data_IF_895498011822
#
_entry.id   IF_895498011822
#
_cell.length_a   1.000
_cell.length_b   1.000
_cell.length_c   1.000
_cell.angle_alpha   90.00
_cell.angle_beta   90.00
_cell.angle_gamma   90.00
#
_symmetry.space_group_name_H-M   'P 1'
#
loop_
_entity.id
_entity.type
_entity.pdbx_description
1 polymer ?
#
# COMPACT_ATOMS: atom_id res chain seq x y z
N UNK A 1 23.86 -35.24 47.72
CA UNK A 1 23.92 -34.15 47.69
C UNK A 1 24.15 -33.02 46.64
N UNK A 2 23.28 -32.44 46.33
CA UNK A 2 23.32 -31.06 45.20
C UNK A 2 24.34 -30.66 45.21
N UNK A 3 25.15 -29.10 44.34
CA UNK A 3 24.54 -28.48 43.69
C UNK A 3 25.32 -27.65 42.38
N UNK A 4 24.92 -28.15 41.03
CA UNK A 4 24.21 -27.01 40.00
C UNK A 4 24.79 -26.00 40.34
N UNK A 5 26.21 -25.58 39.98
CA UNK A 5 27.15 -24.20 39.42
C UNK A 5 28.34 -24.62 38.57
N UNK A 6 27.28 -24.57 37.59
CA UNK A 6 28.30 -24.07 36.36
C UNK A 6 27.79 -23.08 35.68
N UNK A 7 27.20 -22.30 36.10
CA UNK A 7 26.44 -21.06 35.14
C UNK A 7 26.31 -19.88 36.53
N UNK A 8 27.77 -19.21 36.30
CA UNK A 8 27.59 -18.05 36.97
C UNK A 8 29.30 -17.27 37.02
N UNK A 9 29.24 -16.10 36.79
CA UNK A 9 30.21 -15.35 36.19
C UNK A 9 30.93 -15.58 34.64
N UNK A 10 30.40 -14.81 33.76
CA UNK A 10 30.67 -13.94 33.31
C UNK A 10 29.60 -13.38 32.14
N UNK A 11 28.89 -12.58 32.79
CA UNK A 11 28.37 -11.43 32.21
C UNK A 11 27.68 -10.07 33.14
N UNK A 12 28.57 -10.45 34.60
CA UNK A 12 27.92 -9.01 34.97
C UNK A 12 28.93 -7.89 34.39
N UNK A 13 28.74 -7.09 33.39
CA UNK A 13 28.82 -5.91 32.69
C UNK A 13 28.16 -5.17 32.30
N UNK A 14 26.56 -5.07 32.43
CA UNK A 14 25.68 -4.19 31.65
C UNK A 14 24.94 -3.22 32.41
N UNK A 15 25.62 -3.24 33.41
CA UNK A 15 24.27 -2.78 34.85
C UNK A 15 25.13 -1.12 35.06
N UNK A 16 25.40 -0.44 34.21
CA UNK A 16 25.77 0.88 34.47
C UNK A 16 25.15 1.84 33.24
N UNK A 17 23.93 2.43 33.76
CA UNK A 17 23.48 4.06 33.22
C UNK A 17 22.05 3.87 33.68
N UNK A 18 22.00 4.10 34.81
CA UNK A 18 20.50 4.81 35.29
C UNK A 18 20.60 6.24 35.91
N UNK A 19 20.31 7.08 35.77
CA UNK A 19 20.28 8.56 35.82
C UNK A 19 20.98 9.60 34.88
N UNK A 20 19.72 9.55 33.36
CA UNK A 20 19.52 11.15 33.00
C UNK A 20 18.67 11.24 33.20
N UNK A 21 18.42 12.28 34.29
CA UNK A 21 17.03 13.41 34.25
C UNK A 21 17.00 14.78 33.05
N UNK A 22 16.95 13.93 32.31
CA UNK A 22 16.28 14.27 31.09
C UNK A 22 15.00 14.82 30.58
N UNK A 23 14.19 15.41 31.51
CA UNK A 23 12.91 16.00 31.11
C UNK A 23 13.27 17.01 30.24
N UNK A 24 13.00 16.80 29.22
CA UNK A 24 12.98 17.29 27.65
C UNK A 24 11.73 18.20 27.77
N UNK A 25 11.53 19.81 27.61
CA UNK A 25 10.43 20.58 28.21
C UNK A 25 9.61 19.89 27.60
N UNK A 26 8.12 20.00 27.98
CA UNK A 26 7.36 19.68 26.76
C UNK A 26 6.84 20.09 25.72
N UNK A 27 7.40 21.63 25.56
CA UNK A 27 7.56 22.49 24.62
C UNK A 27 8.36 22.12 23.24
N UNK A 28 9.12 20.79 23.64
CA UNK A 28 9.25 19.87 22.57
C UNK A 28 8.68 19.35 21.35
N UNK A 29 7.71 19.26 21.91
CA UNK A 29 6.05 18.10 21.03
C UNK A 29 5.10 19.64 20.57
N UNK A 30 5.20 20.92 20.13
CA UNK A 30 4.52 21.34 19.38
C UNK A 30 4.88 21.80 18.47
N UNK A 31 5.53 21.22 17.18
CA UNK A 31 4.99 21.49 16.07
C UNK A 31 4.38 20.40 15.43
N UNK A 32 3.13 19.98 15.82
CA UNK A 32 1.84 19.71 14.63
C UNK A 32 1.72 20.93 13.71
N UNK A 33 2.43 21.12 12.84
CA UNK A 33 2.30 21.81 11.62
C UNK A 33 1.23 20.98 11.36
N UNK A 34 0.15 21.19 11.23
CA UNK A 34 -1.04 20.75 10.37
C UNK A 34 -0.82 21.54 9.57
N UNK A 35 -0.06 20.62 8.46
CA UNK A 35 0.07 21.47 6.75
C UNK A 35 -1.47 20.59 6.59
N UNK A 36 -1.98 21.81 6.68
CA UNK A 36 -3.59 21.16 5.79
C UNK A 36 -3.36 21.33 4.44
N UNK A 37 -2.83 20.06 4.37
CA UNK A 37 -2.94 19.51 3.14
C UNK A 37 -3.93 20.04 2.36
N UNK A 38 -4.73 20.71 1.44
CA UNK A 38 -5.27 20.91 0.65
C UNK A 38 -5.37 20.24 -0.88
N UNK A 39 -4.16 19.22 -0.76
CA UNK A 39 -4.24 18.37 -2.01
C UNK A 39 -5.74 17.49 -1.65
N UNK A 40 -6.31 17.25 -2.90
CA UNK A 40 -7.23 16.16 -2.82
C UNK A 40 -6.88 15.04 -2.78
N UNK A 41 -6.68 14.31 -1.61
CA UNK A 41 -6.51 13.23 -1.12
C UNK A 41 -8.08 12.27 -1.79
N UNK A 42 -7.18 11.27 -2.73
CA UNK A 42 -7.74 10.35 -3.01
C UNK A 42 -8.61 9.57 -2.36
N UNK A 43 -10.07 9.23 -2.28
CA UNK A 43 -10.36 7.96 -1.49
C UNK A 43 -10.21 6.71 -2.13
N UNK A 44 -9.39 5.67 -1.57
CA UNK A 44 -8.91 4.49 -2.02
C UNK A 44 -10.24 3.54 -1.20
N UNK A 45 -11.33 3.64 -0.74
CA UNK A 45 -12.19 3.07 0.09
C UNK A 45 -12.87 1.93 -0.99
N UNK A 46 -12.99 2.39 -2.01
CA UNK A 46 -13.93 1.00 -3.31
C UNK A 46 -12.94 0.12 -3.43
N UNK A 47 -11.72 0.60 -3.54
CA UNK A 47 -10.71 -0.52 -3.94
C UNK A 47 -10.38 -1.03 -3.03
N UNK A 48 -10.20 -0.72 -1.36
CA UNK A 48 -10.08 -1.35 -0.08
C UNK A 48 -11.12 -2.43 -0.16
N UNK A 49 -12.23 -2.34 -0.49
CA UNK A 49 -13.73 -3.14 0.01
C UNK A 49 -13.85 -4.11 -1.24
N UNK A 50 -12.87 -3.99 -2.45
CA UNK A 50 -12.75 -5.01 -3.10
C UNK A 50 -12.00 -5.89 -2.86
N UNK A 51 -10.60 -5.48 -2.21
CA UNK A 51 -9.66 -5.96 -1.61
C UNK A 51 -9.74 -6.65 -0.29
N UNK A 52 -10.77 -6.53 0.20
CA UNK A 52 -11.42 -7.55 1.21
C UNK A 52 -12.00 -8.40 0.89
N UNK A 53 -12.77 -8.16 0.02
CA UNK A 53 -13.91 -9.13 -0.74
C UNK A 53 -13.14 -10.39 -1.07
N UNK A 54 -12.51 -9.88 -2.11
CA UNK A 54 -11.20 -10.63 -3.30
C UNK A 54 -10.23 -11.38 -3.09
N UNK A 55 -9.46 -10.48 -1.86
CA UNK A 55 -8.15 -11.18 -1.81
C UNK A 55 -8.01 -12.14 -0.48
N UNK A 56 -7.90 -12.87 -0.12
CA UNK A 56 -7.38 -13.90 1.10
C UNK A 56 -6.24 -12.85 1.84
N UNK A 57 -6.03 -13.40 3.31
CA UNK A 57 -5.09 -13.32 4.19
C UNK A 57 -3.87 -13.29 3.44
N UNK A 58 -3.41 -13.99 2.82
CA UNK A 58 -2.16 -14.87 2.12
C UNK A 58 -1.48 -14.18 0.93
N UNK A 59 -2.44 -13.31 0.70
CA UNK A 59 -2.53 -12.40 -1.03
C UNK A 59 -2.74 -13.51 -1.88
N UNK A 60 -3.97 -14.59 -2.25
CA UNK A 60 -4.02 -14.94 -2.89
C UNK A 60 -5.55 -14.42 -3.83
N UNK A 61 -5.93 -13.72 -5.10
CA UNK A 61 -6.65 -12.65 -5.81
C UNK A 61 -7.96 -13.96 -6.20
N UNK A 62 -9.07 -13.87 -5.65
CA UNK A 62 -10.29 -14.65 -6.10
C UNK A 62 -10.51 -13.99 -7.13
N UNK A 63 -10.38 -14.43 -8.59
CA UNK A 63 -10.35 -13.54 -10.14
C UNK A 63 -12.13 -14.17 -10.25
N UNK A 64 -12.64 -15.04 -9.70
CA UNK A 64 -13.99 -15.52 -10.90
C UNK A 64 -14.62 -14.71 -9.40
N UNK A 65 -14.69 -14.25 -8.00
CA UNK A 65 -15.35 -12.95 -7.37
C UNK A 65 -14.97 -11.77 -7.84
N UNK A 66 -13.54 -11.39 -8.14
CA UNK A 66 -13.45 -9.94 -8.70
C UNK A 66 -14.54 -9.94 -9.92
N UNK A 67 -14.60 -11.42 -11.48
CA UNK A 67 -15.28 -10.75 -12.39
C UNK A 67 -17.00 -10.54 -11.90
N UNK A 68 -17.66 -11.09 -11.44
CA UNK A 68 -18.82 -10.86 -10.56
C UNK A 68 -18.82 -9.48 -10.10
N UNK A 69 -18.02 -8.76 -9.94
CA UNK A 69 -17.85 -7.46 -9.45
C UNK A 69 -17.20 -6.29 -10.35
N UNK A 70 -17.12 -6.70 -11.71
CA UNK A 70 -16.52 -5.66 -12.64
C UNK A 70 -16.55 -4.54 -12.59
N UNK A 71 -18.54 -4.28 -12.10
CA UNK A 71 -18.34 -2.97 -12.30
C UNK A 71 -17.86 -2.16 -11.33
N UNK A 72 -17.93 -2.84 -9.88
CA UNK A 72 -17.05 -1.87 -8.91
C UNK A 72 -16.02 -1.56 -9.05
N UNK A 73 -15.13 -2.95 -9.68
CA UNK A 73 -13.62 -2.35 -10.35
C UNK A 73 -13.75 -1.32 -11.47
N UNK A 74 -14.75 -1.42 -12.27
CA UNK A 74 -14.59 -0.25 -13.39
C UNK A 74 -14.98 1.31 -12.57
N UNK A 75 -15.95 1.33 -11.70
CA UNK A 75 -16.48 2.66 -10.87
C UNK A 75 -15.09 3.30 -10.32
N UNK A 76 -14.07 2.57 -9.23
CA UNK A 76 -12.61 2.42 -9.07
C UNK A 76 -11.61 3.27 -10.21
N UNK A 77 -11.24 2.35 -11.26
CA UNK A 77 -10.93 2.96 -11.74
C UNK A 77 -11.44 3.93 -13.10
N UNK A 78 -12.73 4.28 -13.05
CA UNK A 78 -13.02 5.66 -13.44
C UNK A 78 -12.92 7.06 -11.92
N UNK A 79 -13.08 6.33 -10.81
CA UNK A 79 -12.21 7.47 -9.49
C UNK A 79 -10.83 7.68 -10.25
N UNK A 80 -9.85 6.75 -10.64
CA UNK A 80 -8.43 7.27 -10.91
C UNK A 80 -8.57 7.79 -11.98
N UNK A 81 -9.03 7.68 -13.47
CA UNK A 81 -8.92 8.07 -14.43
C UNK A 81 -9.51 9.75 -14.49
N UNK A 82 -10.15 10.35 -13.21
CA UNK A 82 -10.81 11.61 -13.48
C UNK A 82 -9.94 12.30 -12.04
N UNK A 83 -9.36 11.61 -11.46
CA UNK A 83 -8.54 12.13 -10.19
C UNK A 83 -7.09 11.65 -9.98
N UNK A 84 -6.16 12.76 -11.15
CA UNK A 84 -4.88 12.12 -11.14
C UNK A 84 -3.99 13.22 -10.12
N UNK A 85 -3.30 12.63 -9.40
CA UNK A 85 -1.95 13.35 -8.35
C UNK A 85 -1.66 15.09 -8.91
N UNK A 86 -2.05 15.81 -8.50
CA UNK A 86 -1.00 17.43 -8.64
C UNK A 86 0.28 17.18 -8.52
N UNK A 87 0.81 18.14 -9.14
CA UNK A 87 2.21 18.74 -8.80
C UNK A 87 2.32 19.29 -7.02
N UNK A 88 1.08 19.27 -6.95
CA UNK A 88 1.47 20.16 -5.43
C UNK A 88 0.75 18.96 -4.23
N UNK A 89 0.45 17.76 -4.68
CA UNK A 89 0.37 16.53 -4.26
C UNK A 89 2.00 16.05 -3.34
N UNK A 90 1.50 15.46 -1.67
CA UNK A 90 2.39 15.26 -1.50
C UNK A 90 3.31 13.81 -2.24
N UNK A 91 4.56 13.34 -1.40
CA UNK A 91 5.18 12.16 -2.06
C UNK A 91 4.58 11.08 -1.84
N UNK A 92 3.85 10.81 -0.55
CA UNK A 92 2.88 9.73 -0.13
C UNK A 92 1.82 9.65 -0.92
N UNK A 93 1.58 10.57 -1.74
CA UNK A 93 -0.65 10.93 -2.08
C UNK A 93 0.10 10.42 -3.26
N UNK A 94 1.30 11.15 -3.96
CA UNK A 94 1.31 10.00 -5.83
C UNK A 94 2.08 9.18 -5.11
N UNK A 95 2.48 8.74 -4.76
CA UNK A 95 3.08 7.14 -4.65
C UNK A 95 1.84 6.15 -4.33
N UNK A 96 0.81 6.77 -3.32
CA UNK A 96 -0.51 5.62 -3.14
C UNK A 96 -0.81 5.14 -4.24
N UNK A 97 -1.26 6.65 -4.67
CA UNK A 97 -2.44 6.77 -6.02
C UNK A 97 -1.89 5.44 -7.19
N UNK A 98 -0.13 6.25 -7.82
CA UNK A 98 0.02 4.87 -8.37
C UNK A 98 0.28 3.37 -8.43
N UNK A 99 0.60 2.99 -7.06
CA UNK A 99 0.57 1.99 -6.77
C UNK A 99 -0.90 0.98 -6.98
N UNK A 100 -1.68 1.68 -6.27
CA UNK A 100 -3.07 1.65 -5.72
C UNK A 100 -3.93 1.27 -8.36
N UNK A 101 -3.51 2.39 -8.38
CA UNK A 101 -3.79 2.34 -9.89
C UNK A 101 -2.92 1.37 -10.50
N UNK A 102 -1.71 0.87 -10.71
CA UNK A 102 -1.20 0.26 -10.71
C UNK A 102 -1.74 -1.69 -10.91
N UNK A 103 -2.22 -2.06 -9.36
CA UNK A 103 -2.95 -2.97 -8.93
C UNK A 103 -3.97 -3.37 -9.17
N UNK A 104 -5.11 -1.97 -9.72
CA UNK A 104 -6.18 -2.16 -10.04
C UNK A 104 -6.32 -2.77 -11.73
N UNK A 105 -6.09 -1.94 -12.12
CA UNK A 105 -5.55 -1.77 -13.76
C UNK A 105 -4.68 -2.88 -14.00
N UNK A 106 -3.67 -4.25 -12.87
CA UNK A 106 -3.18 -5.28 -13.08
C UNK A 106 -4.35 -6.28 -12.77
N UNK A 107 -5.85 -5.99 -12.17
CA UNK A 107 -6.28 -6.83 -11.55
C UNK A 107 -7.22 -6.95 -12.68
N UNK A 108 -7.93 -5.66 -13.41
CA UNK A 108 -8.63 -5.38 -15.02
C UNK A 108 -7.98 -6.09 -15.82
N UNK A 109 -6.57 -6.23 -16.31
CA UNK A 109 -6.25 -6.92 -17.38
C UNK A 109 -5.76 -8.31 -17.45
N UNK A 110 -5.98 -8.87 -15.92
CA UNK A 110 -5.71 -10.25 -16.05
C UNK A 110 -7.82 -10.61 -16.34
N UNK A 111 -8.75 -9.87 -15.37
CA UNK A 111 -10.06 -10.18 -15.78
C UNK A 111 -10.55 -10.31 -17.38
N UNK A 112 -9.98 -9.55 -18.23
CA UNK A 112 -10.27 -9.11 -19.29
C UNK A 112 -9.31 -10.69 -20.24
N UNK A 113 -8.94 -10.86 -19.87
CA UNK A 113 -8.05 -12.13 -20.97
C UNK A 113 -8.77 -13.41 -19.79
N UNK A 114 -9.18 -13.62 -18.73
CA UNK A 114 -9.93 -14.45 -17.87
C UNK A 114 -10.54 -15.24 -18.76
N UNK A 115 -10.04 -16.61 -18.88
CA UNK A 115 -9.22 -17.47 -17.74
C UNK A 115 -7.97 -17.62 -18.60
N UNK A 116 -6.71 -17.38 -18.13
CA UNK A 116 -5.31 -16.91 -18.34
C UNK A 116 -4.49 -17.40 -16.95
N UNK A 117 -3.42 -18.73 -17.60
CA UNK A 117 -2.88 -19.02 -16.30
C UNK A 117 -2.03 -18.09 -16.11
N UNK A 118 -1.17 -17.61 -16.48
CA UNK A 118 -0.48 -16.58 -16.13
C UNK A 118 -0.22 -15.21 -17.10
N UNK A 119 0.27 -14.24 -16.22
CA UNK A 119 -0.29 -12.72 -17.29
C UNK A 119 1.14 -12.35 -17.68
N UNK A 120 1.66 -13.24 -18.07
CA UNK A 120 2.82 -13.48 -19.21
C UNK A 120 2.80 -14.45 -20.58
N UNK A 121 1.52 -14.88 -20.01
CA UNK A 121 0.80 -15.85 -21.53
C UNK A 121 -0.24 -14.24 -21.90
N UNK A 122 -0.16 -13.20 -21.79
CA UNK A 122 -1.18 -12.39 -22.21
C UNK A 122 0.02 -11.27 -23.34
N UNK A 123 -0.32 -11.30 -24.53
CA UNK A 123 0.75 -10.19 -25.35
C UNK A 123 0.58 -8.94 -24.54
N UNK A 124 2.23 -8.60 -24.45
CA UNK A 124 2.71 -7.58 -23.82
C UNK A 124 1.93 -7.02 -23.01
N UNK A 125 2.23 -7.75 -21.75
CA UNK A 125 0.81 -7.48 -20.58
C UNK A 125 1.18 -6.05 -19.91
N UNK A 126 2.53 -5.44 -19.78
CA UNK A 126 2.82 -4.63 -19.27
C UNK A 126 3.03 -3.00 -20.46
N UNK A 127 2.76 -3.17 -21.50
CA UNK A 127 3.15 -2.43 -23.15
C UNK A 127 1.77 -2.47 -23.57
N UNK A 128 0.76 -2.79 -22.86
CA UNK A 128 -0.53 -2.16 -23.00
C UNK A 128 -0.91 -0.81 -22.27
N UNK A 129 -0.88 -0.02 -23.60
CA UNK A 129 -2.13 1.16 -22.86
C UNK A 129 -3.43 1.29 -21.86
N UNK A 130 -3.22 -0.13 -20.74
CA UNK A 130 -4.15 -0.12 -20.20
C UNK A 130 -4.34 0.86 -19.38
N UNK A 131 -3.17 1.70 -18.91
CA UNK A 131 -3.81 3.14 -17.83
C UNK A 131 -3.64 4.24 -18.83
N UNK A 132 -4.78 4.35 -19.39
CA UNK A 132 -5.28 5.87 -19.95
C UNK A 132 -5.95 6.65 -19.01
N UNK A 133 -5.02 7.30 -18.38
CA UNK A 133 -5.40 8.58 -17.83
C UNK A 133 -4.73 9.72 -18.58
N UNK A 134 -5.91 10.66 -18.48
CA UNK A 134 -5.47 12.03 -19.57
C UNK A 134 -4.66 11.69 -21.07
N UNK A 135 -5.50 10.72 -21.91
CA UNK A 135 -4.44 10.34 -23.38
C UNK A 135 -3.03 10.30 -23.07
N UNK A 136 -2.50 9.93 -21.66
CA UNK A 136 -1.03 9.48 -21.58
C UNK A 136 -1.09 8.62 -21.27
N UNK A 137 -0.62 7.20 -22.13
CA UNK A 137 0.23 5.80 -21.57
C UNK A 137 0.95 6.14 -20.59
N UNK A 138 0.99 5.66 -19.44
CA UNK A 138 1.56 5.05 -18.51
C UNK A 138 2.21 3.98 -18.53
N UNK A 139 3.67 4.13 -19.76
CA UNK A 139 4.02 2.23 -19.82
C UNK A 139 5.62 2.96 -20.27
#
# INVERSE_FOLDING_TARGET
MSKKYILLIFLLSFLSCLNSTNSVPYFAYSSNSEISDNATIIDHQEWNTLLQKHVSSIGKVDYIGFKNDMVALQSYLDILANNLPKESSSKNTTLAYWINSYNAFTVKLILDNYPVKSIKDIKNPWDQNFIILENRAIA
#
